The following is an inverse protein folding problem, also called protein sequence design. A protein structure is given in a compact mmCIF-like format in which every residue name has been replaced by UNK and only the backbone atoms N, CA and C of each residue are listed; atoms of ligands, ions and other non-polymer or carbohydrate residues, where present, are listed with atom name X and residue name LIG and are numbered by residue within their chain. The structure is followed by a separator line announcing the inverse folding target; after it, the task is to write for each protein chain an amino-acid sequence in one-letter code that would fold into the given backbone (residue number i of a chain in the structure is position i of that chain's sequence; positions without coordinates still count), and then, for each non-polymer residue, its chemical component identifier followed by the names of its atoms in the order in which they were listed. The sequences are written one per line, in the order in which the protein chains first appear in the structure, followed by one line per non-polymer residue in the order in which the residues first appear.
data_IF_039662750109
#
_entry.id   IF_039662750109
#
_cell.length_a   1.000
_cell.length_b   1.000
_cell.length_c   1.000
_cell.angle_alpha   90.00
_cell.angle_beta   90.00
_cell.angle_gamma   90.00
#
_symmetry.space_group_name_H-M   'P 1'
#
loop_
_entity.id
_entity.type
_entity.pdbx_description
1 polymer ?
#
# COMPACT_ATOMS: atom_id res chain seq x y z
N UNK A 1 1.06 11.34 -14.42
CA UNK A 1 -0.85 11.28 -15.09
C UNK A 1 -1.67 11.51 -13.84
N UNK A 2 -2.45 12.74 -14.10
CA UNK A 2 -3.67 12.80 -12.89
C UNK A 2 -4.88 12.26 -13.93
N UNK A 3 -5.45 11.04 -13.32
CA UNK A 3 -6.53 10.28 -13.80
C UNK A 3 -7.72 11.04 -13.30
N UNK A 4 -8.93 11.38 -14.05
CA UNK A 4 -10.39 11.49 -13.39
C UNK A 4 -10.99 10.16 -12.50
N UNK A 5 -11.63 10.83 -11.98
CA UNK A 5 -11.87 9.80 -10.58
C UNK A 5 -12.03 8.63 -10.91
N UNK A 6 -13.07 7.93 -12.45
CA UNK A 6 -13.83 7.15 -12.59
C UNK A 6 -12.94 6.57 -13.45
N UNK A 7 -11.43 6.83 -14.10
CA UNK A 7 -10.36 6.07 -14.44
C UNK A 7 -9.76 5.61 -13.73
N UNK A 8 -9.28 6.66 -12.32
CA UNK A 8 -8.43 5.88 -11.25
C UNK A 8 -9.04 5.05 -10.75
N UNK A 9 -10.34 5.07 -10.43
CA UNK A 9 -11.36 3.55 -9.70
C UNK A 9 -11.31 2.60 -10.61
N UNK A 10 -11.42 2.79 -11.92
CA UNK A 10 -10.75 1.64 -12.57
C UNK A 10 -9.77 1.03 -12.61
N UNK A 11 -8.63 2.13 -12.90
CA UNK A 11 -7.61 1.33 -12.34
C UNK A 11 -7.02 0.55 -10.97
N UNK A 12 -7.66 1.27 -10.07
CA UNK A 12 -7.26 0.67 -8.62
C UNK A 12 -8.01 -1.18 -8.60
N UNK A 13 -9.31 -1.17 -9.55
CA UNK A 13 -9.44 -2.32 -9.36
C UNK A 13 -9.61 -3.39 -10.56
N UNK A 14 -8.60 -2.92 -11.42
CA UNK A 14 -8.14 -3.81 -12.85
C UNK A 14 -6.58 -4.32 -12.68
N UNK A 15 -5.92 -3.62 -12.03
CA UNK A 15 -4.34 -3.90 -11.19
C UNK A 15 -4.47 -4.23 -10.37
N UNK A 16 -2.98 -5.08 -10.14
CA UNK A 16 -2.65 -5.82 -9.09
C UNK A 16 -2.00 -5.24 -7.92
N UNK A 17 -2.04 -5.69 -6.60
CA UNK A 17 -1.38 -4.99 -5.59
C UNK A 17 -0.15 -4.49 -6.17
N UNK A 18 0.69 -4.90 -6.76
CA UNK A 18 2.46 -4.64 -7.01
C UNK A 18 2.55 -3.35 -8.07
N UNK A 19 1.18 -3.30 -9.27
CA UNK A 19 1.32 -2.37 -9.86
C UNK A 19 1.12 -1.51 -9.10
N UNK A 20 -0.44 -0.95 -8.13
CA UNK A 20 -0.69 -0.32 -7.53
C UNK A 20 0.78 0.32 -6.29
N UNK A 21 1.47 -0.50 -6.10
CA UNK A 21 2.42 -0.13 -4.93
C UNK A 21 3.60 1.05 -5.78
N UNK A 22 4.00 0.33 -7.16
CA UNK A 22 4.67 0.66 -8.08
C UNK A 22 4.50 2.11 -8.34
N UNK A 23 3.07 2.68 -8.68
CA UNK A 23 2.17 3.36 -9.21
C UNK A 23 2.09 4.80 -8.02
N UNK A 24 2.20 4.37 -6.45
CA UNK A 24 2.68 5.00 -5.28
C UNK A 24 4.08 5.89 -5.06
N UNK A 25 5.11 4.35 -5.37
CA UNK A 25 6.36 4.60 -5.80
C UNK A 25 6.80 5.86 -6.72
N UNK A 26 5.84 6.26 -7.86
CA UNK A 26 6.22 6.81 -8.99
C UNK A 26 5.64 8.29 -8.39
N UNK A 27 4.51 8.35 -7.45
CA UNK A 27 4.31 9.57 -7.20
C UNK A 27 4.84 10.21 -5.76
N UNK A 28 6.00 9.21 -5.57
CA UNK A 28 6.84 9.41 -4.26
C UNK A 28 6.29 9.23 -2.80
N UNK A 29 4.80 8.60 -2.88
CA UNK A 29 4.06 8.58 -1.15
C UNK A 29 4.02 7.73 -1.35
N UNK A 30 5.16 6.63 -1.27
CA UNK A 30 6.06 5.26 -0.77
C UNK A 30 7.06 5.71 -1.71
N UNK A 31 7.91 4.70 -0.57
CA UNK A 31 9.57 5.06 -1.13
C UNK A 31 9.54 3.66 -1.69
N UNK A 32 10.63 4.65 -3.17
CA UNK A 32 10.88 3.22 -4.31
C UNK A 32 12.21 2.57 -3.47
N UNK A 33 13.26 3.02 -2.28
CA UNK A 33 13.88 1.63 -2.02
C UNK A 33 13.98 2.38 -0.12
N UNK A 34 14.29 1.09 0.30
CA UNK A 34 14.83 1.11 1.23
C UNK A 34 15.82 0.91 2.19
N UNK A 35 16.69 1.54 3.05
CA UNK A 35 18.45 1.07 3.32
C UNK A 35 18.16 0.11 4.76
N UNK A 36 18.61 -1.09 5.12
CA UNK A 36 18.92 -1.22 6.42
C UNK A 36 19.26 -0.29 7.52
N UNK A 37 18.78 0.09 8.22
CA UNK A 37 19.51 0.70 9.45
C UNK A 37 20.44 0.25 10.14
N UNK A 38 20.47 -1.53 9.84
CA UNK A 38 21.82 -1.78 10.75
C UNK A 38 22.65 -2.18 10.07
N UNK A 39 22.59 -2.43 8.63
CA UNK A 39 24.10 -2.96 8.01
C UNK A 39 24.40 -2.09 6.53
N UNK A 40 23.22 -1.02 6.71
CA UNK A 40 23.29 0.21 5.37
C UNK A 40 23.62 -0.20 4.24
N UNK A 41 22.63 -1.88 3.75
CA UNK A 41 22.40 -2.17 2.68
C UNK A 41 21.05 -2.11 1.96
N UNK A 42 20.74 -1.72 0.87
CA UNK A 42 20.08 -1.87 0.13
C UNK A 42 18.90 -3.08 0.46
N UNK A 43 17.70 -3.01 0.98
CA UNK A 43 16.86 -4.15 1.05
C UNK A 43 16.23 -4.14 -0.43
N UNK A 44 15.65 -6.21 -0.52
CA UNK A 44 14.81 -6.05 -1.70
C UNK A 44 13.37 -6.30 -1.27
N UNK A 45 12.68 -5.67 -2.05
CA UNK A 45 11.46 -5.54 -2.39
C UNK A 45 10.59 -6.96 -2.64
N UNK A 46 10.64 -7.89 -1.93
CA UNK A 46 9.57 -9.19 -1.89
C UNK A 46 8.38 -9.64 -1.77
N UNK A 47 7.75 -10.69 -2.19
CA UNK A 47 6.04 -10.84 -2.05
C UNK A 47 5.94 -11.20 -0.44
N UNK A 48 5.29 -11.26 0.19
CA UNK A 48 5.04 -11.26 1.30
C UNK A 48 3.50 -11.29 1.68
N UNK A 49 3.09 -12.60 1.66
CA UNK A 49 1.76 -12.81 1.14
C UNK A 49 0.56 -12.95 3.10
N UNK A 50 1.48 -12.47 4.05
CA UNK A 50 0.89 -12.28 5.32
C UNK A 50 0.81 -10.65 6.10
N UNK A 51 1.58 -10.22 4.81
CA UNK A 51 1.16 -8.58 5.14
C UNK A 51 -0.07 -8.32 3.73
N UNK A 52 -1.14 -7.05 4.53
CA UNK A 52 -2.11 -6.53 3.53
C UNK A 52 -1.47 -6.01 2.34
N UNK A 53 -0.54 -5.23 2.09
CA UNK A 53 0.15 -4.67 0.97
C UNK A 53 0.29 -6.01 0.37
N UNK A 54 0.66 -7.30 0.71
CA UNK A 54 1.42 -8.48 -0.20
C UNK A 54 2.87 -8.36 -0.28
N UNK A 55 3.16 -7.21 -0.28
CA UNK A 55 5.04 -6.87 -0.61
C UNK A 55 5.32 -6.22 0.63
N UNK A 56 6.87 -6.45 0.78
CA UNK A 56 7.87 -6.32 2.10
C UNK A 56 9.33 -5.89 1.55
N UNK A 57 9.75 -4.78 2.50
CA UNK A 57 11.35 -4.91 2.18
C UNK A 57 12.04 -5.88 3.14
N UNK A 58 13.15 -6.68 2.43
CA UNK A 58 13.47 -7.72 3.17
C UNK A 58 15.27 -7.27 2.94
N UNK A 59 15.71 -7.74 3.88
CA UNK A 59 17.09 -7.41 4.22
C UNK A 59 17.51 -8.92 3.68
N UNK A 60 18.57 -8.67 2.74
CA UNK A 60 19.72 -10.08 1.90
C UNK A 60 20.93 -10.23 2.92
N UNK A 61 21.58 -9.23 3.29
CA UNK A 61 23.23 -8.96 4.14
C UNK A 61 22.99 -10.16 4.90
N UNK A 62 23.60 -11.23 4.95
CA UNK A 62 24.15 -12.46 5.72
C UNK A 62 24.67 -11.41 7.37
N UNK A 63 25.75 -10.99 6.87
CA UNK A 63 26.22 -10.43 7.94
C UNK A 63 25.67 -9.74 8.87
N UNK A 64 24.21 -9.31 8.11
CA UNK A 64 23.36 -8.26 9.52
C UNK A 64 22.79 -9.38 10.28
N UNK A 65 22.52 -8.45 11.54
CA UNK A 65 21.79 -8.91 12.69
C UNK A 65 20.17 -8.90 12.47
N UNK A 66 19.77 -8.36 11.13
CA UNK A 66 18.37 -8.65 10.60
C UNK A 66 18.66 -9.02 9.48
N UNK A 67 18.87 -10.10 8.86
CA UNK A 67 19.22 -10.69 8.03
C UNK A 67 18.01 -11.29 7.88
N UNK A 68 17.15 -11.90 6.54
CA UNK A 68 16.33 -11.87 6.47
C UNK A 68 14.75 -11.16 7.20
N UNK A 69 14.88 -10.64 8.15
CA UNK A 69 14.10 -9.69 8.82
C UNK A 69 12.83 -8.78 7.31
N UNK A 70 11.52 -8.71 7.52
CA UNK A 70 10.77 -7.78 6.95
C UNK A 70 10.67 -6.17 7.62
N UNK A 71 10.53 -5.54 6.65
CA UNK A 71 9.92 -4.18 6.42
C UNK A 71 8.73 -3.95 5.55
N UNK A 72 7.74 -3.35 6.47
CA UNK A 72 6.87 -2.33 5.91
C UNK A 72 6.99 -1.63 4.59
N UNK A 73 6.68 -1.97 3.55
CA UNK A 73 6.59 -0.61 2.45
C UNK A 73 5.85 0.37 2.80
N UNK A 74 5.18 0.59 4.14
CA UNK A 74 4.49 2.20 4.22
C UNK A 74 5.57 2.92 5.20
N UNK A 75 6.98 1.83 5.70
CA UNK A 75 7.52 2.46 6.41
C UNK A 75 8.09 4.02 6.20
N UNK A 76 7.85 4.83 7.18
CA UNK A 76 8.19 6.62 7.22
C UNK A 76 7.28 6.95 6.13
N UNK A 77 6.04 6.67 5.69
CA UNK A 77 4.99 6.99 4.81
C UNK A 77 3.81 7.31 5.85
N UNK A 78 2.80 8.43 4.97
CA UNK A 78 1.69 8.57 5.33
C UNK A 78 0.81 7.38 5.76
N UNK A 79 1.47 6.21 4.83
CA UNK A 79 0.36 4.85 5.49
C UNK A 79 0.08 4.07 6.12
N UNK A 80 1.54 4.40 6.75
CA UNK A 80 2.05 3.48 8.15
C UNK A 80 1.31 3.17 9.24
N UNK A 81 0.16 3.87 9.42
CA UNK A 81 -0.84 3.60 10.60
C UNK A 81 -2.12 3.10 10.19
N UNK A 82 -2.43 3.07 8.50
CA UNK A 82 -3.80 2.48 8.02
C UNK A 82 -3.74 0.70 7.88
N UNK A 83 -4.82 0.58 8.91
CA UNK A 83 -5.30 -0.98 8.96
C UNK A 83 -6.22 -1.32 7.22
N UNK A 84 -6.00 -0.28 6.21
CA UNK A 84 -6.73 -0.96 5.29
C UNK A 84 -5.48 -1.29 4.52
N UNK A 85 -5.79 -1.92 3.26
CA UNK A 85 -5.17 -2.06 2.07
C UNK A 85 -4.67 -0.43 1.33
N UNK A 86 -3.69 -0.71 0.17
CA UNK A 86 -3.44 0.49 -0.26
C UNK A 86 -4.51 0.69 -1.30
N UNK A 87 -5.06 -0.08 -2.16
CA UNK A 87 -6.18 -0.34 -2.72
C UNK A 87 -6.96 0.68 -2.50
N UNK A 88 -7.48 0.11 -1.18
CA UNK A 88 -8.82 0.19 -0.35
C UNK A 88 -8.94 1.48 0.29
N UNK A 89 -7.20 2.52 0.35
CA UNK A 89 -7.41 3.47 1.20
C UNK A 89 -7.52 4.55 -0.20
N UNK A 90 -6.94 4.13 -1.69
CA UNK A 90 -6.73 4.97 -2.49
C UNK A 90 -8.38 5.29 -2.96
N UNK A 91 -9.25 4.19 -2.70
CA UNK A 91 -10.61 4.24 -3.42
C UNK A 91 -11.52 5.09 -2.57
N UNK A 92 -11.21 5.22 -0.70
CA UNK A 92 -11.62 5.65 0.07
C UNK A 92 -12.03 7.35 -0.35
N UNK A 93 -10.48 7.26 -0.37
CA UNK A 93 -10.26 8.79 -0.85
C UNK A 93 -10.60 9.52 -1.70
N UNK A 94 -10.24 8.55 -2.87
CA UNK A 94 -11.08 8.78 -4.54
C UNK A 94 -12.58 9.40 -4.21
N UNK A 95 -13.59 8.84 -3.67
CA UNK A 95 -15.00 8.34 -3.52
C UNK A 95 -15.45 10.01 -2.57
N UNK A 96 -14.12 9.93 -1.21
CA UNK A 96 -14.93 10.68 -0.89
C UNK A 96 -14.33 12.36 -1.21
N UNK A 97 -13.57 12.40 -2.19
CA UNK A 97 -13.09 13.75 -2.71
C UNK A 97 -14.27 13.88 -4.01
N UNK A 98 -14.85 13.00 -4.49
CA UNK A 98 -15.70 13.33 -5.42
C UNK A 98 -17.30 13.66 -4.67
N UNK A 99 -17.43 13.91 -3.17
CA UNK A 99 -18.46 14.13 -2.79
C UNK A 99 -19.46 13.27 -2.06
N UNK A 100 -19.26 11.68 -2.38
CA UNK A 100 -20.22 10.87 -2.55
C UNK A 100 -20.34 10.17 -0.87
N UNK A 101 -22.09 10.05 -0.81
CA UNK A 101 -22.28 10.18 0.93
C UNK A 101 -21.33 8.61 1.64
N UNK A 102 -20.96 9.04 2.76
CA UNK A 102 -20.39 7.87 3.60
C UNK A 102 -21.12 6.73 3.54
N UNK A 103 -22.43 6.36 3.19
CA UNK A 103 -22.98 5.41 3.33
C UNK A 103 -22.53 4.35 2.48
N UNK A 104 -22.88 5.36 0.61
CA UNK A 104 -22.45 4.40 -0.32
C UNK A 104 -20.96 4.33 -0.73
N UNK A 105 -19.80 4.84 0.29
CA UNK A 105 -18.47 4.73 0.07
C UNK A 105 -18.03 3.11 1.44
N UNK A 106 -18.77 3.38 2.33
CA UNK A 106 -19.20 2.01 2.74
C UNK A 106 -19.31 0.71 2.51
N UNK A 107 -20.51 0.72 1.73
CA UNK A 107 -20.95 -0.62 0.92
C UNK A 107 -20.03 -1.12 0.06
N UNK A 108 -19.42 0.43 -1.05
CA UNK A 108 -18.13 -0.19 -2.01
C UNK A 108 -16.97 -0.79 -1.59
N UNK A 109 -16.84 -0.56 -0.09
CA UNK A 109 -15.78 -1.53 0.46
C UNK A 109 -16.58 -3.09 1.10
N UNK A 110 -17.49 -3.18 1.34
CA UNK A 110 -18.23 -4.37 1.74
C UNK A 110 -17.94 -5.20 0.92
N UNK A 111 -18.17 -4.88 -0.25
CA UNK A 111 -18.25 -5.97 -0.84
C UNK A 111 -17.56 -6.60 -1.87
N UNK A 112 -16.08 -6.44 -1.31
CA UNK A 112 -14.89 -7.28 -1.35
C UNK A 112 -14.00 -7.98 -0.43
N UNK A 113 -14.77 -7.88 0.97
CA UNK A 113 -14.62 -9.06 1.94
C UNK A 113 -14.08 -8.30 3.33
N UNK A 114 -15.17 -8.56 4.21
CA UNK A 114 -15.48 -8.21 5.83
C UNK A 114 -14.83 -7.31 5.90
N UNK A 115 -15.79 -6.39 6.93
CA UNK A 115 -16.31 -5.37 7.55
C UNK A 115 -14.98 -5.03 8.52
N UNK A 116 -14.45 -4.10 7.45
CA UNK A 116 -12.96 -2.84 8.22
C UNK A 116 -13.87 -2.09 9.49
N UNK A 117 -14.57 -2.67 10.48
CA UNK A 117 -15.12 -2.07 11.48
C UNK A 117 -13.54 -0.10 11.70
N UNK A 118 -14.20 0.46 11.15
CA UNK A 118 -14.04 1.87 11.49
C UNK A 118 -14.75 2.22 12.55
N UNK A 119 -13.84 2.33 13.92
CA UNK A 119 -13.98 2.68 15.44
C UNK A 119 -12.51 3.19 15.55
#
# INVERSE_FOLDING_TARGET
MLFPPSKFEDFLIKNDEKTILYYLMELNLIKRELICLKCCVATKLVKYTRNIDKFAWRCLNKDCGDYKKYFSVRYNSFFIKFKLSLENILRVVTKYACRQQLYSIKEALIFRGKLCRIY
#
